data_IF_455865244894
#
_entry.id   IF_455865244894
#
_cell.length_a   1.000
_cell.length_b   1.000
_cell.length_c   1.000
_cell.angle_alpha   90.00
_cell.angle_beta   90.00
_cell.angle_gamma   90.00
#
_symmetry.space_group_name_H-M   'P 1'
#
loop_
_entity.id
_entity.type
_entity.pdbx_description
1 polymer ?
#
# COMPACT_ATOMS: atom_id res chain seq x y z
N UNK A 1 6.46 12.26 17.05
CA UNK A 1 5.87 11.31 15.89
C UNK A 1 4.68 10.46 16.04
N UNK A 2 3.81 10.66 15.74
CA UNK A 2 3.41 8.76 16.87
C UNK A 2 2.63 8.07 15.70
N UNK A 3 3.69 7.88 14.88
CA UNK A 3 3.54 6.70 13.95
C UNK A 3 2.43 5.53 13.90
N UNK A 4 1.35 4.99 12.66
CA UNK A 4 0.84 4.10 12.97
C UNK A 4 1.34 3.01 11.80
N UNK A 5 1.56 1.40 12.20
CA UNK A 5 1.55 0.35 11.91
C UNK A 5 1.19 0.48 10.60
N UNK A 6 1.94 0.21 9.57
CA UNK A 6 1.10 0.38 8.11
C UNK A 6 0.82 -1.11 7.46
N UNK A 7 0.48 -2.12 7.96
CA UNK A 7 -0.01 -2.95 8.04
C UNK A 7 -1.29 -3.10 8.99
N UNK A 8 -1.57 -2.83 9.97
CA UNK A 8 -2.66 -2.97 10.99
C UNK A 8 -3.52 -2.04 11.11
N UNK A 9 -2.69 -0.77 11.19
CA UNK A 9 -3.37 0.39 11.86
C UNK A 9 -2.91 0.52 13.28
N UNK A 10 -2.92 -0.32 14.14
CA UNK A 10 -2.16 -0.46 15.50
C UNK A 10 -1.07 0.56 15.83
N UNK A 11 -0.78 1.69 17.06
CA UNK A 11 0.62 2.57 17.40
C UNK A 11 1.70 1.54 16.58
N UNK A 12 2.53 2.29 16.15
CA UNK A 12 3.74 1.30 16.07
C UNK A 12 4.31 1.78 16.63
N UNK A 13 5.45 0.16 17.04
CA UNK A 13 6.88 0.30 18.15
C UNK A 13 7.82 1.46 17.61
N UNK A 14 8.15 1.34 16.36
CA UNK A 14 9.12 1.57 15.47
C UNK A 14 9.27 1.42 14.29
N UNK A 15 10.46 1.56 13.58
CA UNK A 15 10.90 1.37 11.89
C UNK A 15 11.61 -0.02 12.31
N UNK A 16 11.11 -1.05 11.72
CA UNK A 16 11.31 -2.77 11.74
C UNK A 16 11.01 -3.10 10.06
N UNK A 17 12.05 -3.95 9.49
CA UNK A 17 12.06 -4.43 8.73
C UNK A 17 11.69 -3.68 7.59
N UNK A 18 12.02 -2.21 7.56
CA UNK A 18 11.49 -1.43 6.58
C UNK A 18 10.79 -0.59 6.46
N UNK A 19 9.53 -0.89 7.72
CA UNK A 19 8.81 -0.03 7.44
C UNK A 19 8.04 0.29 8.95
N UNK A 20 7.16 1.16 9.26
CA UNK A 20 6.72 1.43 10.88
C UNK A 20 5.71 0.75 11.11
N UNK A 21 5.54 -0.26 12.21
CA UNK A 21 4.96 -1.48 12.54
C UNK A 21 4.91 -1.32 14.22
N UNK A 22 3.98 -2.18 14.38
CA UNK A 22 3.86 -2.13 15.94
C UNK A 22 4.63 -3.65 16.14
N UNK A 23 4.77 -4.06 17.42
CA UNK A 23 5.48 -5.13 18.22
C UNK A 23 4.71 -6.72 17.14
N UNK A 24 3.94 -6.55 17.30
CA UNK A 24 2.71 -8.05 16.70
C UNK A 24 3.45 -8.09 15.16
N UNK A 25 3.13 -7.18 14.07
CA UNK A 25 3.75 -7.04 12.97
C UNK A 25 4.85 -7.63 12.79
N UNK A 26 6.20 -7.03 13.59
CA UNK A 26 7.20 -6.91 13.79
C UNK A 26 7.57 -8.80 13.82
N UNK A 27 7.18 -9.40 15.36
CA UNK A 27 7.40 -10.82 15.24
C UNK A 27 6.57 -11.58 14.76
N UNK A 28 5.29 -11.36 14.10
CA UNK A 28 4.46 -11.74 12.69
C UNK A 28 5.95 -12.68 11.41
N UNK A 29 6.34 -11.38 11.55
CA UNK A 29 6.48 -11.24 9.72
C UNK A 29 8.41 -12.03 10.27
N UNK A 30 9.04 -11.73 11.36
CA UNK A 30 10.49 -12.34 11.36
C UNK A 30 9.72 -13.90 11.99
N UNK A 31 8.67 -14.97 12.02
CA UNK A 31 8.05 -16.09 12.18
C UNK A 31 7.95 -16.37 11.09
N UNK A 32 7.06 -15.51 10.14
CA UNK A 32 6.64 -16.16 9.09
C UNK A 32 7.13 -15.97 7.59
N UNK A 33 8.23 -15.26 7.69
CA UNK A 33 9.23 -15.14 6.14
C UNK A 33 9.62 -16.27 6.31
N UNK A 34 10.62 -16.95 7.39
CA UNK A 34 11.25 -18.07 7.54
C UNK A 34 10.53 -19.54 7.11
N UNK A 35 9.64 -19.49 7.57
CA UNK A 35 8.34 -20.40 7.36
C UNK A 35 7.22 -20.50 6.27
N UNK A 36 7.20 -20.03 5.46
CA UNK A 36 6.31 -19.53 4.43
C UNK A 36 5.17 -20.74 4.18
N UNK A 37 5.90 -22.06 4.33
CA UNK A 37 5.23 -23.51 3.95
C UNK A 37 4.45 -23.34 5.79
N UNK A 38 4.30 -22.84 6.66
CA UNK A 38 3.50 -22.97 7.58
C UNK A 38 2.23 -21.79 7.35
N UNK A 39 2.29 -20.82 6.38
CA UNK A 39 1.08 -20.37 6.27
C UNK A 39 -0.18 -20.91 5.24
N UNK A 40 -0.85 -21.10 5.45
CA UNK A 40 -2.17 -21.28 5.24
C UNK A 40 -2.91 -20.88 4.25
N UNK A 41 -3.00 -21.44 3.02
CA UNK A 41 -3.49 -20.28 2.05
C UNK A 41 -4.77 -19.46 2.68
N UNK A 42 -5.12 -18.26 1.35
CA UNK A 42 -6.20 -17.65 1.99
C UNK A 42 -7.46 -18.03 2.01
N UNK A 43 -8.17 -17.88 2.33
CA UNK A 43 -9.56 -18.41 1.95
C UNK A 43 -10.71 -17.56 1.51
N UNK A 44 -10.32 -16.38 0.84
CA UNK A 44 -11.33 -15.07 0.70
C UNK A 44 -10.12 -14.54 -0.62
N UNK A 45 -9.76 -15.20 -1.68
CA UNK A 45 -8.67 -15.46 -2.37
C UNK A 45 -8.15 -14.16 -2.48
N UNK A 46 -7.03 -13.82 -1.21
CA UNK A 46 -6.40 -12.70 -1.19
C UNK A 46 -6.74 -11.52 -0.58
N UNK A 47 -7.79 -11.01 -0.30
CA UNK A 47 -8.61 -9.62 -0.43
C UNK A 47 -9.16 -9.36 1.21
N UNK A 48 -8.29 -10.25 1.95
CA UNK A 48 -8.80 -10.09 3.49
C UNK A 48 -8.28 -8.12 3.97
N UNK A 49 -9.23 -7.54 4.50
CA UNK A 49 -8.31 -6.32 4.77
C UNK A 49 -7.92 -6.54 6.20
N UNK A 50 -6.77 -6.22 6.65
CA UNK A 50 -5.84 -6.84 7.47
C UNK A 50 -5.52 -4.88 8.84
N UNK A 51 -6.45 -5.70 9.62
CA UNK A 51 -7.18 -3.92 10.87
C UNK A 51 -6.25 -4.71 12.26
N UNK A 52 -6.57 -4.26 13.40
CA UNK A 52 -6.37 -4.69 15.24
C UNK A 52 -6.53 -6.11 15.31
N UNK A 53 -8.05 -5.91 15.11
CA UNK A 53 -9.22 -6.50 15.53
C UNK A 53 -9.19 -8.20 14.29
N UNK A 54 -8.69 -7.95 13.17
CA UNK A 54 -8.97 -9.12 12.27
C UNK A 54 -7.24 -9.92 11.47
N UNK A 55 -6.54 -8.75 12.36
CA UNK A 55 -5.03 -9.38 11.50
C UNK A 55 -4.81 -11.09 12.09
N UNK A 56 -5.23 -11.26 12.99
CA UNK A 56 -4.97 -13.33 12.88
C UNK A 56 -6.20 -13.75 12.23
N UNK A 57 -6.92 -13.02 11.72
CA UNK A 57 -8.29 -14.33 10.94
C UNK A 57 -7.21 -14.84 9.09
N UNK A 58 -6.43 -13.74 8.57
CA UNK A 58 -5.70 -14.23 7.93
C UNK A 58 -4.27 -14.20 7.67
N UNK A 59 -3.25 -14.93 7.98
CA UNK A 59 -1.77 -15.25 8.12
C UNK A 59 -1.47 -15.09 6.23
N UNK A 60 -1.97 -15.26 5.63
CA UNK A 60 -1.34 -15.33 4.23
C UNK A 60 -1.45 -13.43 3.72
N UNK A 61 -2.95 -13.07 3.85
CA UNK A 61 -3.31 -11.83 3.77
C UNK A 61 -2.30 -10.82 4.94
N UNK A 62 -2.19 -11.17 5.66
CA UNK A 62 -0.92 -10.59 6.32
C UNK A 62 0.23 -10.29 6.11
N UNK A 63 0.78 -11.64 5.98
CA UNK A 63 2.27 -11.49 5.05
C UNK A 63 2.72 -10.76 4.13
N UNK A 64 1.38 -11.43 2.91
CA UNK A 64 1.27 -10.39 1.77
C UNK A 64 1.25 -8.87 2.10
N UNK A 65 0.33 -8.22 2.92
CA UNK A 65 0.45 -6.82 3.33
C UNK A 65 1.98 -6.56 4.00
N UNK A 66 2.70 -7.25 4.86
CA UNK A 66 3.56 -6.97 5.46
C UNK A 66 4.36 -6.72 4.00
N UNK A 67 4.86 -7.45 3.28
CA UNK A 67 5.73 -7.55 2.17
C UNK A 67 5.22 -6.09 1.52
N UNK A 68 3.75 -5.76 1.26
CA UNK A 68 3.36 -4.64 0.35
C UNK A 68 4.18 -3.42 0.64
N UNK A 69 3.89 -3.56 2.49
CA UNK A 69 4.28 -1.63 2.73
C UNK A 69 5.77 -1.88 2.82
N UNK A 70 6.72 -2.74 2.19
CA UNK A 70 7.84 -2.82 1.72
C UNK A 70 9.17 -3.48 3.05
N UNK A 71 8.06 -4.44 3.75
CA UNK A 71 8.97 -4.94 5.06
C UNK A 71 9.71 -6.05 4.36
N UNK A 72 11.16 -6.32 4.80
CA UNK A 72 11.93 -7.01 4.30
C UNK A 72 12.94 -8.01 5.30
N UNK A 73 13.64 -8.98 4.95
CA UNK A 73 14.80 -9.25 5.76
C UNK A 73 16.03 -8.39 5.53
N UNK A 74 16.61 -7.98 4.81
CA UNK A 74 16.95 -6.89 4.22
C UNK A 74 16.91 -5.54 4.72
N UNK A 75 15.89 -5.26 5.24
CA UNK A 75 15.17 -4.02 6.02
C UNK A 75 15.48 -4.14 7.76
N UNK A 76 15.62 -5.51 8.05
CA UNK A 76 16.14 -5.30 9.53
C UNK A 76 16.85 -4.54 9.89
N UNK A 77 18.26 -4.19 9.18
CA UNK A 77 19.45 -3.58 9.10
C UNK A 77 18.80 -1.60 9.33
N UNK A 78 17.64 -1.29 8.67
CA UNK A 78 17.06 -0.44 8.84
C UNK A 78 16.50 0.63 10.45
N UNK A 79 16.18 -0.52 11.24
CA UNK A 79 15.49 0.02 12.49
C UNK A 79 16.33 0.56 13.58
N UNK A 80 18.15 0.38 13.06
CA UNK A 80 19.37 0.81 14.01
C UNK A 80 19.65 1.88 13.21
N UNK A 81 19.29 2.54 12.38
CA UNK A 81 19.51 3.87 11.50
C UNK A 81 19.32 5.13 11.97
N UNK A 82 19.73 6.03 11.63
CA UNK A 82 19.40 7.53 12.47
C UNK A 82 18.18 7.54 12.21
N UNK A 83 17.24 8.57 12.93
CA UNK A 83 15.92 9.17 12.64
C UNK A 83 15.89 10.38 11.47
N UNK A 84 16.61 10.52 11.03
CA UNK A 84 17.12 11.09 10.00
C UNK A 84 16.70 10.25 8.84
N UNK A 85 17.54 9.40 8.67
CA UNK A 85 17.27 8.46 7.85
C UNK A 85 15.55 8.17 7.39
N UNK A 86 15.37 7.59 8.80
CA UNK A 86 13.27 7.37 9.15
C UNK A 86 12.27 8.60 8.61
N UNK A 87 13.19 9.67 8.78
CA UNK A 87 11.86 10.56 7.94
C UNK A 87 12.20 10.41 6.55
N UNK A 88 13.06 10.82 6.12
CA UNK A 88 13.25 11.06 4.83
C UNK A 88 13.05 10.24 3.95
N UNK A 89 12.32 8.50 4.54
CA UNK A 89 11.76 7.91 4.03
C UNK A 89 10.40 7.67 3.50
N UNK A 90 10.65 8.26 5.01
CA UNK A 90 8.44 8.94 5.34
C UNK A 90 8.39 10.06 4.36
N UNK A 91 8.84 11.09 3.99
CA UNK A 91 8.82 12.34 3.17
C UNK A 91 8.82 12.08 1.81
N UNK A 92 9.66 11.03 1.30
CA UNK A 92 10.04 10.30 0.30
C UNK A 92 8.07 9.41 0.02
N UNK A 93 7.71 8.82 1.08
CA UNK A 93 6.97 7.96 0.69
C UNK A 93 5.65 8.82 0.58
N UNK A 94 5.48 9.77 0.94
CA UNK A 94 4.42 11.39 1.58
C UNK A 94 4.49 11.63 -0.30
N UNK A 95 5.76 12.25 -0.63
CA UNK A 95 5.71 13.03 -1.90
C UNK A 95 5.49 12.54 -2.38
N UNK A 96 5.62 11.05 -3.39
CA UNK A 96 4.94 10.29 -4.00
C UNK A 96 3.49 9.82 -3.74
N UNK A 97 2.81 9.82 -2.72
CA UNK A 97 1.56 9.79 -2.62
C UNK A 97 0.58 11.22 -3.24
N UNK A 98 1.22 12.17 -2.60
CA UNK A 98 0.79 13.53 -3.15
C UNK A 98 1.01 13.53 -4.95
N UNK A 99 2.13 13.08 -5.41
CA UNK A 99 2.42 13.11 -7.14
C UNK A 99 0.96 12.22 -7.61
N UNK A 100 1.37 10.81 -6.72
CA UNK A 100 0.16 9.94 -7.37
C UNK A 100 -1.86 10.85 -7.38
N UNK A 101 -1.88 11.61 -6.29
CA UNK A 101 -2.69 12.15 -6.11
C UNK A 101 -3.61 13.25 -7.08
N UNK A 102 -2.38 14.21 -7.18
CA UNK A 102 -2.57 15.26 -8.59
C UNK A 102 -2.45 14.53 -9.77
N UNK A 103 -1.87 13.56 -9.94
CA UNK A 103 -2.27 12.60 -11.34
C UNK A 103 -3.40 12.08 -11.49
N UNK A 104 -4.17 11.79 -10.74
CA UNK A 104 -5.03 11.15 -10.61
C UNK A 104 -6.48 12.31 -10.30
N UNK A 105 -6.16 13.58 -10.22
CA UNK A 105 -7.15 14.08 -9.96
C UNK A 105 -6.82 15.41 -11.60
N UNK A 106 -6.02 14.99 -12.12
CA UNK A 106 -5.81 15.94 -13.60
C UNK A 106 -6.52 14.49 -14.76
N UNK A 107 -6.79 13.62 -14.71
CA UNK A 107 -7.15 12.39 -15.32
C UNK A 107 -8.94 12.78 -15.25
N UNK A 108 -9.35 12.99 -14.05
CA UNK A 108 -10.81 13.37 -13.59
C UNK A 108 -11.43 14.99 -14.17
N UNK A 109 -10.39 15.32 -14.58
CA UNK A 109 -11.01 16.72 -15.46
C UNK A 109 -11.04 16.55 -16.69
N UNK A 110 -11.16 15.51 -17.23
CA UNK A 110 -12.06 15.54 -18.93
C UNK A 110 -12.95 15.95 -18.82
N UNK A 111 -13.20 16.98 -19.81
CA UNK A 111 -14.55 17.49 -20.28
C UNK A 111 -15.98 16.49 -21.16
N UNK A 112 -16.78 16.80 -20.64
CA UNK A 112 -17.88 16.10 -20.90
C UNK A 112 -17.57 15.54 -22.90
N UNK A 113 -17.59 14.56 -23.23
CA UNK A 113 -17.57 14.15 -24.78
C UNK A 113 -18.77 14.89 -25.95
N UNK A 114 -17.98 15.93 -26.10
CA UNK A 114 -18.60 16.93 -27.38
C UNK A 114 -19.30 15.38 -27.98
N UNK A 115 -20.79 15.56 -28.26
CA UNK A 115 -21.47 14.50 -29.46
C UNK A 115 -20.89 14.43 -30.90
N UNK A 116 -20.75 13.82 -31.75
CA UNK A 116 -20.33 14.09 -33.36
C UNK A 116 -21.56 15.29 -33.91
N UNK A 117 -21.23 15.97 -35.19
CA UNK A 117 -21.61 16.84 -35.92
C UNK A 117 -22.94 16.11 -36.74
N UNK A 118 -24.14 16.25 -36.68
CA UNK A 118 -24.23 15.49 -37.63
C UNK A 118 -24.10 16.18 -39.24
N UNK A 119 -23.55 15.53 -39.96
CA UNK A 119 -23.38 15.70 -40.98
C UNK A 119 -24.43 16.45 -41.95
N UNK A 120 -24.38 17.21 -42.43
CA UNK A 120 -25.46 17.96 -43.40
C UNK A 120 -25.11 16.77 -45.13
N UNK A 121 -26.64 16.37 -45.32
CA UNK A 121 -26.84 15.58 -46.42
C UNK A 121 -26.48 16.62 -48.02
N UNK A 122 -26.00 16.10 -49.14
CA UNK A 122 -25.74 17.46 -49.92
C UNK A 122 -27.23 17.13 -51.33
N UNK A 123 -27.51 18.41 -51.62
CA UNK A 123 -28.37 18.48 -52.70
C UNK A 123 -28.42 17.12 -53.97
N UNK A 124 -29.52 17.25 -54.39
CA UNK A 124 -29.17 16.27 -55.71
C UNK A 124 -29.71 17.28 -56.82
N UNK A 125 -28.97 17.38 -57.96
CA UNK A 125 -29.16 17.70 -59.47
C UNK A 125 -28.51 16.91 -60.54
N UNK A 126 -28.96 16.84 -61.20
CA UNK A 126 -30.07 17.31 -62.19
C UNK A 126 -30.68 16.16 -62.62
#
# INVERSE_FOLDING_TARGET
MNQTCKVCGEPAAGFHFGAFTCEGCKSFFGRSYNNLSSISECKNNGECVINKKNRTACKACRLRKCLLVGMSKSGSRYGRRSNWFKIHCLLQEQQQQQQAHLANVSQNMKPPQKTPPLHPQPPLGM
#
